data_IF_314430537837
#
_entry.id   IF_314430537837
#
_cell.length_a   1.000
_cell.length_b   1.000
_cell.length_c   1.000
_cell.angle_alpha   90.00
_cell.angle_beta   90.00
_cell.angle_gamma   90.00
#
_symmetry.space_group_name_H-M   'P 1'
#
loop_
_entity.id
_entity.type
_entity.pdbx_description
1 polymer ?
#
# COMPACT_ATOMS: atom_id res chain seq x y z
N UNK A 1 63.97 25.79 -71.92
CA UNK A 1 63.23 25.76 -70.00
C UNK A 1 62.36 24.37 -69.92
N UNK A 2 62.43 23.90 -69.21
CA UNK A 2 61.53 22.92 -68.76
C UNK A 2 61.42 22.73 -67.09
N UNK A 3 60.35 22.47 -67.04
CA UNK A 3 59.58 22.39 -65.34
C UNK A 3 60.26 20.93 -64.70
N UNK A 4 60.50 21.16 -63.13
CA UNK A 4 61.02 19.48 -62.40
C UNK A 4 60.14 18.82 -61.99
N UNK A 5 60.41 17.81 -61.79
CA UNK A 5 59.22 16.68 -61.17
C UNK A 5 58.92 16.63 -59.89
N UNK A 6 58.01 16.57 -59.17
CA UNK A 6 57.58 15.76 -57.57
C UNK A 6 57.41 14.60 -58.18
N UNK A 7 58.25 13.81 -57.04
CA UNK A 7 57.89 12.69 -56.35
C UNK A 7 57.41 12.39 -55.18
N UNK A 8 55.88 11.32 -55.44
CA UNK A 8 54.98 11.39 -54.34
C UNK A 8 55.58 10.06 -53.64
N UNK A 9 55.03 10.01 -52.64
CA UNK A 9 55.45 8.97 -51.42
C UNK A 9 53.87 9.02 -50.93
N UNK A 10 53.86 6.88 -50.86
CA UNK A 10 52.03 6.74 -50.48
C UNK A 10 52.70 5.67 -49.44
N UNK A 11 52.35 5.78 -48.56
CA UNK A 11 52.54 5.22 -46.93
C UNK A 11 51.48 4.73 -47.18
N UNK A 12 51.03 3.03 -47.26
CA UNK A 12 49.95 2.21 -47.31
C UNK A 12 50.01 1.43 -45.98
N UNK A 13 48.92 1.83 -45.01
CA UNK A 13 48.48 1.61 -43.94
C UNK A 13 47.64 0.36 -43.76
N UNK A 14 47.82 -0.44 -43.52
CA UNK A 14 47.32 -2.42 -43.40
C UNK A 14 46.61 -2.14 -42.01
N UNK A 15 45.46 -2.14 -42.04
CA UNK A 15 44.46 -2.39 -41.02
C UNK A 15 44.00 -3.73 -40.73
N UNK A 16 44.80 -5.10 -39.64
CA UNK A 16 44.00 -5.91 -39.89
C UNK A 16 42.48 -5.73 -38.89
N UNK A 17 41.21 -6.03 -39.58
CA UNK A 17 40.20 -5.95 -39.22
C UNK A 17 39.93 -7.50 -37.87
N UNK A 18 40.03 -7.65 -36.66
CA UNK A 18 40.42 -8.74 -36.47
C UNK A 18 38.99 -9.15 -35.51
N UNK A 19 37.97 -9.72 -36.25
CA UNK A 19 36.34 -10.09 -36.02
C UNK A 19 36.22 -10.91 -35.07
N UNK A 20 36.45 -10.71 -33.88
CA UNK A 20 36.18 -11.02 -32.76
C UNK A 20 34.48 -11.57 -32.41
N UNK A 21 34.43 -12.77 -32.89
CA UNK A 21 32.75 -13.51 -32.40
C UNK A 21 32.91 -13.88 -31.19
N UNK A 22 32.81 -12.90 -29.84
CA UNK A 22 32.08 -13.14 -28.63
C UNK A 22 30.62 -13.61 -28.63
N UNK A 23 30.88 -15.05 -28.61
CA UNK A 23 29.62 -15.47 -27.83
C UNK A 23 29.01 -15.09 -26.02
N UNK A 24 28.86 -13.99 -26.04
CA UNK A 24 27.99 -13.60 -24.77
C UNK A 24 27.15 -14.43 -24.62
N UNK A 25 27.28 -15.44 -22.97
CA UNK A 25 26.45 -16.38 -22.48
C UNK A 25 25.50 -15.53 -21.67
N UNK A 26 23.88 -15.76 -22.06
CA UNK A 26 22.67 -15.22 -21.81
C UNK A 26 22.48 -14.70 -20.65
N UNK A 27 22.20 -13.52 -20.05
CA UNK A 27 22.02 -13.24 -18.79
C UNK A 27 21.44 -13.79 -17.91
N UNK A 28 21.51 -13.97 -16.56
CA UNK A 28 20.47 -14.71 -15.75
C UNK A 28 19.03 -14.33 -15.55
N UNK A 29 18.95 -12.76 -16.03
CA UNK A 29 17.71 -12.61 -16.38
C UNK A 29 17.11 -13.37 -17.38
N UNK A 30 18.04 -13.26 -18.48
CA UNK A 30 17.41 -13.65 -19.59
C UNK A 30 16.72 -15.07 -19.75
N UNK A 31 17.79 -16.08 -19.33
CA UNK A 31 17.55 -17.66 -19.04
C UNK A 31 16.33 -17.56 -17.95
N UNK A 32 16.07 -16.88 -16.81
CA UNK A 32 14.61 -17.19 -16.38
C UNK A 32 13.19 -16.76 -16.70
N UNK A 33 13.81 -15.24 -18.16
CA UNK A 33 12.42 -15.17 -18.85
C UNK A 33 11.93 -16.00 -19.35
N UNK A 34 13.22 -16.61 -20.46
CA UNK A 34 12.82 -18.28 -21.36
C UNK A 34 11.76 -19.27 -20.52
N UNK A 35 12.45 -19.33 -19.47
CA UNK A 35 12.17 -20.46 -18.82
C UNK A 35 10.33 -20.14 -18.58
N UNK A 36 10.19 -18.94 -17.37
CA UNK A 36 9.26 -18.10 -17.23
C UNK A 36 7.86 -18.28 -18.03
N UNK A 37 8.39 -18.21 -19.73
CA UNK A 37 7.50 -17.59 -20.31
C UNK A 37 7.53 -18.97 -21.00
N UNK A 38 8.58 -20.39 -21.10
CA UNK A 38 7.67 -21.58 -21.49
C UNK A 38 6.87 -22.31 -20.32
N UNK A 39 7.07 -22.34 -19.31
CA UNK A 39 6.22 -22.52 -17.97
C UNK A 39 4.58 -21.97 -18.13
N UNK A 40 4.56 -20.29 -18.53
CA UNK A 40 3.62 -20.07 -18.24
C UNK A 40 2.59 -20.37 -19.64
N UNK A 41 3.42 -20.85 -21.11
CA UNK A 41 2.71 -21.12 -21.95
C UNK A 41 2.45 -22.71 -21.87
N UNK A 42 2.58 -23.63 -20.69
CA UNK A 42 2.49 -24.65 -20.56
C UNK A 42 0.65 -24.71 -19.43
N UNK A 43 1.21 -23.60 -18.49
CA UNK A 43 -0.13 -23.28 -17.53
C UNK A 43 -1.22 -22.51 -17.53
N UNK A 44 -1.20 -21.78 -18.97
CA UNK A 44 -2.24 -20.66 -19.38
C UNK A 44 -3.23 -21.01 -20.25
N UNK A 45 -4.05 -21.09 -20.34
CA UNK A 45 -5.39 -21.66 -22.05
C UNK A 45 -5.45 -20.66 -22.78
N UNK A 46 -4.11 -19.81 -22.77
CA UNK A 46 -4.18 -18.66 -24.18
C UNK A 46 -2.63 -18.41 -24.30
N UNK A 47 -2.32 -18.71 -25.35
CA UNK A 47 -0.66 -18.27 -26.13
C UNK A 47 -0.21 -17.03 -26.55
N UNK A 48 -1.42 -16.97 -27.03
CA UNK A 48 -1.36 -15.39 -28.00
C UNK A 48 -1.57 -14.18 -27.17
N UNK A 49 -1.08 -13.83 -26.23
CA UNK A 49 -1.14 -12.49 -24.93
C UNK A 49 0.07 -12.98 -23.83
N UNK A 50 1.13 -14.02 -23.77
CA UNK A 50 1.90 -13.67 -22.87
C UNK A 50 2.52 -12.96 -23.05
N UNK A 51 3.57 -12.80 -24.35
CA UNK A 51 4.18 -11.53 -24.14
C UNK A 51 4.03 -9.70 -24.17
N UNK A 52 2.49 -10.01 -23.82
CA UNK A 52 1.88 -8.55 -22.92
C UNK A 52 1.50 -8.59 -21.70
N UNK A 53 1.73 -9.49 -20.92
CA UNK A 53 1.72 -9.95 -19.41
C UNK A 53 3.05 -10.11 -18.96
N UNK A 54 3.81 -10.65 -19.71
CA UNK A 54 5.49 -10.98 -19.05
C UNK A 54 6.15 -10.20 -18.93
N UNK A 55 6.61 -9.19 -18.37
CA UNK A 55 7.81 -8.24 -19.02
C UNK A 55 8.93 -8.55 -17.78
N UNK A 56 10.80 -8.48 -18.85
CA UNK A 56 11.71 -8.57 -17.55
C UNK A 56 12.59 -6.69 -17.79
N UNK A 57 13.59 -6.73 -16.73
CA UNK A 57 13.88 -5.60 -16.89
C UNK A 57 14.38 -4.91 -18.15
N UNK A 58 14.70 -5.81 -19.09
CA UNK A 58 14.93 -5.15 -20.99
C UNK A 58 14.18 -4.52 -21.57
N UNK A 59 12.72 -4.59 -20.98
CA UNK A 59 11.46 -4.15 -21.31
C UNK A 59 11.64 -2.64 -21.60
N UNK A 60 11.33 -1.75 -22.77
CA UNK A 60 11.37 -0.54 -22.56
C UNK A 60 10.22 0.14 -21.45
N UNK A 61 9.26 -0.23 -21.28
CA UNK A 61 7.64 -0.87 -20.14
C UNK A 61 8.06 -0.99 -19.14
N UNK A 62 9.14 -1.47 -18.67
CA UNK A 62 9.47 -2.42 -17.43
C UNK A 62 9.44 -1.36 -16.33
N UNK A 63 9.78 -0.02 -16.70
CA UNK A 63 10.80 0.95 -15.43
C UNK A 63 9.00 1.70 -15.04
N UNK A 64 7.90 1.93 -15.92
CA UNK A 64 7.19 2.71 -16.13
C UNK A 64 5.86 1.49 -15.82
N UNK A 65 6.07 0.33 -15.91
CA UNK A 65 4.85 -0.60 -14.84
C UNK A 65 5.28 -0.88 -13.50
N UNK A 66 6.82 -0.84 -13.18
CA UNK A 66 7.07 -0.41 -11.82
C UNK A 66 6.68 0.35 -11.34
N UNK A 67 6.98 1.79 -11.73
CA UNK A 67 7.06 2.68 -10.75
C UNK A 67 5.25 3.55 -10.54
N UNK A 68 4.32 3.31 -11.53
CA UNK A 68 3.10 3.42 -11.55
C UNK A 68 2.33 3.08 -10.71
N UNK A 69 2.85 2.23 -9.91
CA UNK A 69 1.71 1.87 -8.88
C UNK A 69 2.79 1.69 -7.35
N UNK A 70 3.82 2.57 -7.54
CA UNK A 70 4.91 2.44 -6.23
C UNK A 70 3.87 3.78 -5.21
N UNK A 71 3.73 3.65 -3.97
CA UNK A 71 2.72 4.84 -3.49
C UNK A 71 3.73 5.42 -2.35
N UNK A 72 4.53 4.69 -1.90
CA UNK A 72 5.70 5.25 -0.63
C UNK A 72 7.37 5.41 -1.73
N UNK A 73 7.42 6.22 -1.46
CA UNK A 73 8.96 6.95 -2.21
C UNK A 73 10.23 6.50 -1.38
N UNK A 74 9.98 6.34 -0.31
CA UNK A 74 11.13 6.21 0.92
C UNK A 74 11.48 4.64 -0.27
N UNK A 75 10.72 3.61 -1.22
CA UNK A 75 11.04 2.88 -1.89
C UNK A 75 11.25 2.45 -2.85
N UNK A 76 11.33 3.73 -3.83
CA UNK A 76 12.04 4.14 -5.36
C UNK A 76 13.26 4.65 -5.24
N UNK A 77 14.21 3.95 -4.63
CA UNK A 77 15.61 4.47 -4.42
C UNK A 77 16.12 3.09 -5.98
N UNK A 78 17.66 3.83 -6.23
CA UNK A 78 18.32 3.46 -6.89
C UNK A 78 19.01 2.04 -6.03
N UNK A 79 19.09 2.24 -4.70
CA UNK A 79 19.68 0.92 -3.95
C UNK A 79 18.36 0.00 -3.53
N UNK A 80 17.24 0.37 -3.71
CA UNK A 80 16.29 -0.60 -3.57
C UNK A 80 16.16 -1.48 -4.74
N UNK A 81 16.27 -3.06 -4.42
CA UNK A 81 16.21 -4.15 -5.21
C UNK A 81 14.77 -4.09 -5.93
N UNK A 82 15.17 -4.25 -7.50
CA UNK A 82 14.32 -4.01 -8.22
C UNK A 82 13.70 -5.39 -8.59
N UNK A 83 12.48 -6.02 -9.00
CA UNK A 83 11.91 -7.37 -9.19
C UNK A 83 12.59 -7.64 -10.53
N UNK A 84 12.76 -9.57 -11.11
CA UNK A 84 13.36 -9.92 -11.99
C UNK A 84 12.44 -9.96 -13.22
N UNK A 85 11.27 -9.88 -13.19
CA UNK A 85 9.91 -10.07 -14.00
C UNK A 85 8.91 -9.49 -13.35
N UNK A 86 7.94 -8.72 -14.64
CA UNK A 86 6.65 -8.49 -14.14
C UNK A 86 5.60 -9.41 -14.21
N UNK A 87 4.48 -9.77 -13.90
CA UNK A 87 3.09 -10.75 -14.36
C UNK A 87 2.05 -9.30 -14.71
N UNK A 88 1.07 -9.09 -15.93
CA UNK A 88 0.30 -8.26 -15.12
C UNK A 88 -1.08 -9.13 -16.16
N UNK A 89 -1.66 -10.40 -15.16
CA UNK A 89 -2.29 -10.86 -16.09
C UNK A 89 -3.81 -9.94 -16.04
N UNK A 90 -4.28 -10.59 -17.55
CA UNK A 90 -5.16 -10.54 -18.00
C UNK A 90 -6.89 -11.28 -17.52
N UNK A 91 -6.31 -12.32 -17.04
CA UNK A 91 -7.37 -13.56 -17.13
C UNK A 91 -6.97 -14.21 -15.52
N UNK A 92 -7.54 -14.79 -15.46
CA UNK A 92 -7.81 -15.55 -13.63
C UNK A 92 -6.61 -16.90 -14.07
N UNK A 93 -6.45 -17.64 -15.24
CA UNK A 93 -5.52 -18.25 -15.93
C UNK A 93 -4.43 -17.94 -15.58
N UNK A 94 -4.04 -16.46 -15.60
CA UNK A 94 -2.72 -15.80 -16.20
C UNK A 94 -2.34 -15.78 -14.40
N UNK A 95 -3.10 -15.85 -13.49
CA UNK A 95 -2.64 -15.92 -12.39
C UNK A 95 -2.33 -17.05 -11.36
N UNK A 96 -2.91 -17.92 -12.39
CA UNK A 96 -2.78 -19.72 -11.55
C UNK A 96 -1.30 -19.94 -12.22
N UNK A 97 -1.11 -19.93 -13.47
CA UNK A 97 0.10 -19.63 -14.15
C UNK A 97 1.28 -19.46 -13.57
N UNK A 98 1.22 -17.89 -13.40
CA UNK A 98 2.37 -17.17 -12.51
C UNK A 98 2.62 -17.88 -11.18
N UNK A 99 1.44 -18.01 -10.37
CA UNK A 99 1.88 -18.97 -9.05
C UNK A 99 2.83 -20.12 -9.18
N UNK A 100 2.52 -20.89 -10.33
CA UNK A 100 2.98 -22.30 -10.94
C UNK A 100 3.97 -22.19 -10.69
N UNK A 101 4.24 -21.51 -11.43
CA UNK A 101 5.84 -20.75 -12.65
C UNK A 101 6.68 -20.12 -11.49
N UNK A 102 6.08 -19.10 -10.51
CA UNK A 102 7.15 -18.62 -9.72
C UNK A 102 7.25 -20.24 -8.55
N UNK A 103 6.59 -20.62 -8.05
CA UNK A 103 6.71 -22.41 -7.52
C UNK A 103 8.04 -22.75 -8.09
N UNK A 104 7.57 -23.24 -9.49
CA UNK A 104 8.41 -23.75 -9.82
C UNK A 104 10.25 -23.88 -10.76
N UNK A 105 10.39 -22.34 -10.20
CA UNK A 105 11.65 -21.48 -10.16
C UNK A 105 11.95 -21.26 -8.58
N UNK A 106 11.35 -21.75 -7.37
CA UNK A 106 11.84 -21.05 -6.31
C UNK A 106 11.96 -19.62 -6.31
N UNK A 107 11.30 -18.93 -7.19
CA UNK A 107 11.72 -17.46 -6.69
C UNK A 107 9.97 -17.38 -5.81
N UNK A 108 10.55 -15.77 -5.02
CA UNK A 108 9.84 -15.34 -4.01
C UNK A 108 8.52 -14.09 -4.78
N UNK A 109 7.31 -14.83 -4.72
CA UNK A 109 5.89 -13.83 -5.31
C UNK A 109 5.88 -12.78 -4.66
N UNK A 110 5.79 -11.21 -4.88
CA UNK A 110 5.12 -10.32 -3.97
C UNK A 110 4.08 -10.00 -5.31
N UNK A 111 2.95 -9.27 -4.58
CA UNK A 111 1.12 -9.33 -4.89
C UNK A 111 1.32 -7.97 -5.10
N UNK A 112 0.47 -7.60 -6.01
CA UNK A 112 0.70 -6.00 -6.11
C UNK A 112 -1.20 -5.57 -6.80
N UNK A 113 -1.37 -4.47 -6.35
CA UNK A 113 -2.49 -4.42 -6.66
C UNK A 113 -2.60 -2.53 -6.57
N UNK A 114 -3.97 -1.46 -5.92
CA UNK A 114 -3.13 -0.03 -5.73
C UNK A 114 -1.98 0.11 -5.21
N UNK A 115 -1.48 -0.58 -4.71
CA UNK A 115 0.33 -0.19 -4.19
C UNK A 115 0.58 0.45 -2.74
N UNK A 116 -0.60 0.46 -1.93
CA UNK A 116 -0.57 1.41 -0.96
C UNK A 116 0.10 0.76 0.38
N UNK A 117 0.51 -0.78 -0.11
CA UNK A 117 1.82 -0.77 1.05
C UNK A 117 2.44 0.19 1.84
N UNK A 118 2.32 0.07 3.21
CA UNK A 118 3.00 1.77 3.94
C UNK A 118 4.59 1.49 4.11
N UNK A 119 4.91 -0.02 3.96
CA UNK A 119 7.12 -0.72 4.40
C UNK A 119 6.75 -1.17 2.71
N UNK A 120 5.98 -0.93 1.62
CA UNK A 120 6.61 -1.56 -0.05
C UNK A 120 6.25 -2.88 -0.11
N UNK A 121 5.63 -3.78 0.90
CA UNK A 121 5.75 -4.77 0.32
C UNK A 121 5.18 -5.89 -0.46
N UNK A 122 4.62 -5.10 -1.37
CA UNK A 122 3.75 -5.64 -2.25
C UNK A 122 4.71 -5.15 -3.84
N UNK A 123 5.74 -4.82 -3.92
CA UNK A 123 6.61 -4.21 -4.82
C UNK A 123 8.33 -4.41 -4.89
N UNK A 124 8.56 -4.98 -3.14
CA UNK A 124 10.21 -4.36 -2.61
C UNK A 124 10.18 -6.04 -2.06
N UNK A 125 11.45 -6.60 -2.41
CA UNK A 125 11.87 -7.75 -1.16
C UNK A 125 13.54 -7.45 -1.01
N UNK A 126 14.18 -8.09 0.19
CA UNK A 126 15.45 -8.44 0.29
C UNK A 126 16.00 -9.49 -0.49
N UNK A 127 15.36 -10.43 -1.25
CA UNK A 127 15.38 -11.73 -1.90
C UNK A 127 14.90 -11.46 -3.42
N UNK A 128 15.22 -12.59 -4.14
CA UNK A 128 14.88 -12.59 -5.54
C UNK A 128 13.52 -12.56 -5.81
N UNK A 129 12.99 -11.69 -6.53
CA UNK A 129 11.64 -12.31 -6.57
C UNK A 129 10.89 -11.17 -7.55
N UNK A 130 9.31 -11.53 -8.23
CA UNK A 130 8.57 -11.73 -8.83
C UNK A 130 7.77 -10.74 -9.16
N UNK A 131 7.12 -9.70 -9.32
CA UNK A 131 6.18 -9.18 -9.17
C UNK A 131 4.61 -9.50 -9.51
N UNK A 132 3.40 -10.25 -9.27
CA UNK A 132 2.06 -10.08 -9.92
C UNK A 132 1.24 -9.20 -9.56
N UNK A 133 1.38 -8.08 -10.92
CA UNK A 133 0.68 -7.10 -10.46
C UNK A 133 -0.92 -6.99 -11.33
N UNK A 134 -1.62 -6.97 -10.21
CA UNK A 134 -3.40 -7.14 -10.49
C UNK A 134 -3.83 -5.88 -11.39
N UNK A 135 -3.31 -5.04 -11.94
CA UNK A 135 -4.16 -3.75 -11.81
C UNK A 135 -4.86 -3.90 -13.32
N UNK A 136 -4.51 -5.33 -13.81
CA UNK A 136 -6.06 -5.11 -15.21
C UNK A 136 -7.14 -5.89 -15.05
N UNK A 137 -7.01 -6.80 -13.99
CA UNK A 137 -8.41 -7.44 -13.15
C UNK A 137 -9.03 -6.39 -12.46
N UNK A 138 -9.75 -5.61 -13.16
CA UNK A 138 -10.65 -4.65 -12.19
C UNK A 138 -11.99 -4.26 -13.01
N UNK A 139 -12.41 -5.63 -13.31
CA UNK A 139 -13.77 -5.60 -13.56
C UNK A 139 -14.96 -5.55 -12.35
N UNK A 140 -15.92 -4.30 -12.59
CA UNK A 140 -16.47 -4.38 -11.82
C UNK A 140 -18.62 -4.36 -12.19
N UNK A 141 -19.34 -5.43 -11.47
CA UNK A 141 -20.40 -5.04 -12.24
C UNK A 141 -21.14 -4.84 -11.11
N UNK A 142 -22.53 -4.07 -10.93
CA UNK A 142 -23.03 -3.43 -9.74
C UNK A 142 -24.41 -3.95 -9.95
N UNK A 143 -25.02 -4.98 -8.80
CA UNK A 143 -26.77 -5.35 -9.20
C UNK A 143 -27.25 -4.54 -8.00
N UNK A 144 -27.93 -3.65 -8.37
CA UNK A 144 -29.19 -2.90 -7.73
C UNK A 144 -29.91 -3.98 -6.19
N UNK A 145 -30.78 -4.48 -7.53
CA UNK A 145 -31.92 -5.16 -6.89
C UNK A 145 -30.99 -6.14 -5.49
N UNK A 146 -30.28 -6.76 -6.02
CA UNK A 146 -29.46 -7.55 -5.02
C UNK A 146 -28.75 -7.27 -4.28
N UNK A 147 -28.71 -5.85 -4.37
CA UNK A 147 -27.29 -4.95 -3.50
C UNK A 147 -25.97 -4.90 -3.22
N UNK A 148 -25.67 -5.98 -4.61
CA UNK A 148 -24.43 -6.65 -4.66
C UNK A 148 -23.64 -6.12 -5.47
N UNK A 149 -22.23 -5.91 -5.21
CA UNK A 149 -21.04 -5.48 -6.57
C UNK A 149 -20.14 -6.22 -6.28
N UNK A 150 -19.86 -6.96 -7.59
CA UNK A 150 -18.32 -8.03 -7.96
C UNK A 150 -17.60 -7.08 -8.31
N UNK A 151 -16.25 -6.73 -7.62
CA UNK A 151 -14.97 -6.23 -7.72
C UNK A 151 -13.98 -7.38 -8.05
N UNK A 152 -13.39 -7.05 -9.28
CA UNK A 152 -12.07 -7.59 -9.38
C UNK A 152 -10.76 -6.67 -8.44
N UNK A 153 -9.81 -7.59 -7.74
CA UNK A 153 -8.49 -6.91 -6.60
C UNK A 153 -7.82 -6.23 -7.33
N UNK A 154 -7.66 -6.04 -8.90
CA UNK A 154 -6.77 -4.77 -9.29
C UNK A 154 -7.74 -3.10 -9.14
N UNK A 155 -9.42 -3.38 -8.72
CA UNK A 155 -9.86 -2.22 -9.27
C UNK A 155 -9.35 -1.40 -7.90
N UNK A 156 -9.41 0.36 -8.43
CA UNK A 156 -9.09 1.22 -7.06
C UNK A 156 -10.86 1.12 -6.39
N UNK A 157 -10.50 2.21 -4.90
CA UNK A 157 -11.63 2.46 -4.15
C UNK A 157 -12.47 3.37 -4.74
N UNK A 158 -12.02 4.64 -5.79
CA UNK A 158 -12.27 5.15 -6.58
C UNK A 158 -13.35 4.90 -7.86
N UNK A 159 -12.36 3.83 -8.46
CA UNK A 159 -13.34 2.84 -9.42
C UNK A 159 -14.90 2.49 -8.94
N UNK A 160 -14.70 1.60 -7.76
CA UNK A 160 -16.04 1.09 -6.86
C UNK A 160 -16.71 2.91 -6.48
N UNK A 161 -15.98 3.66 -5.91
CA UNK A 161 -17.33 4.51 -5.59
C UNK A 161 -17.95 5.14 -6.63
N UNK A 162 -16.92 5.66 -7.97
CA UNK A 162 -17.77 6.26 -9.05
C UNK A 162 -18.99 4.82 -9.69
N UNK A 163 -18.65 3.94 -9.65
CA UNK A 163 -19.13 2.90 -10.44
C UNK A 163 -20.60 2.76 -9.76
N UNK A 164 -20.53 2.92 -8.04
CA UNK A 164 -21.94 3.07 -7.64
C UNK A 164 -22.40 4.40 -8.02
N UNK A 165 -22.27 4.93 -7.53
CA UNK A 165 -22.69 7.05 -7.29
C UNK A 165 -22.75 6.98 -9.09
N UNK A 166 -22.41 6.13 -10.12
CA UNK A 166 -22.83 5.73 -11.50
C UNK A 166 -24.72 5.60 -11.60
N UNK A 167 -25.03 5.26 -10.80
CA UNK A 167 -26.47 4.45 -10.67
C UNK A 167 -27.04 5.32 -9.73
N UNK A 168 -26.20 6.19 -9.48
CA UNK A 168 -27.40 7.07 -8.01
C UNK A 168 -26.15 8.40 -7.71
N UNK A 169 -26.79 9.53 -7.98
CA UNK A 169 -26.61 11.57 -8.46
C UNK A 169 -26.51 11.99 -6.85
N UNK A 170 -25.83 13.33 -6.88
CA UNK A 170 -25.66 14.40 -7.28
C UNK A 170 -24.37 15.05 -7.07
N UNK A 171 -24.36 16.59 -6.75
CA UNK A 171 -23.03 17.53 -6.60
C UNK A 171 -23.55 18.49 -5.98
N UNK A 172 -22.72 19.50 -5.67
CA UNK A 172 -20.92 19.97 -5.17
C UNK A 172 -20.55 21.39 -4.55
N UNK A 173 -20.33 22.08 -3.09
CA UNK A 173 -19.63 23.08 -3.67
C UNK A 173 -18.35 23.59 -2.18
N UNK A 174 -17.47 24.35 -1.83
CA UNK A 174 -16.49 24.56 -0.89
C UNK A 174 -15.70 25.76 -0.67
N UNK A 175 -15.28 25.75 0.76
CA UNK A 175 -14.40 27.41 1.28
C UNK A 175 -12.57 26.86 1.82
N UNK A 176 -11.84 28.19 2.48
CA UNK A 176 -10.79 28.04 2.69
C UNK A 176 -10.75 28.82 4.20
N UNK A 177 -9.06 28.96 4.49
CA UNK A 177 -8.43 28.55 5.14
C UNK A 177 -6.91 29.89 6.04
N UNK A 178 -6.70 30.43 7.21
CA UNK A 178 -5.77 31.00 7.65
C UNK A 178 -5.18 30.75 9.28
N UNK A 179 -3.74 30.92 9.09
CA UNK A 179 -2.55 30.98 10.36
C UNK A 179 -2.28 29.40 11.18
N UNK A 180 -1.38 29.29 12.12
CA UNK A 180 -0.85 28.47 12.64
C UNK A 180 -1.12 27.94 14.73
N UNK A 181 -1.36 27.14 14.74
CA UNK A 181 -1.53 26.75 16.21
C UNK A 181 -1.75 24.94 15.92
N UNK A 182 -1.74 24.00 17.11
CA UNK A 182 -2.11 22.58 17.15
C UNK A 182 -3.85 23.54 16.78
N UNK A 183 -4.07 22.86 15.65
CA UNK A 183 -5.60 23.05 14.58
C UNK A 183 -5.94 21.30 14.79
N UNK A 184 -6.58 21.49 16.32
CA UNK A 184 -7.42 20.10 15.90
C UNK A 184 -8.67 20.41 15.03
N UNK A 185 -8.75 19.41 14.00
CA UNK A 185 -9.63 19.43 13.35
C UNK A 185 -11.06 18.55 13.44
N UNK A 186 -12.03 18.71 14.12
CA UNK A 186 -13.25 17.63 14.34
C UNK A 186 -14.06 17.66 12.28
N UNK A 187 -13.58 16.51 12.32
CA UNK A 187 -14.31 16.12 10.77
C UNK A 187 -15.29 14.67 10.74
N UNK A 188 -16.68 15.52 10.19
CA UNK A 188 -17.81 13.87 10.63
C UNK A 188 -18.25 14.06 9.25
N UNK A 189 -18.52 12.79 9.02
CA UNK A 189 -19.80 12.26 8.49
C UNK A 189 -20.90 12.14 8.73
N UNK A 190 -22.26 12.85 8.70
CA UNK A 190 -23.48 12.31 9.26
C UNK A 190 -24.26 11.77 7.91
N UNK A 191 -25.26 10.96 8.31
CA UNK A 191 -26.09 9.85 7.82
C UNK A 191 -27.52 11.15 8.01
N UNK A 192 -27.53 12.09 7.13
CA UNK A 192 -28.81 12.63 7.83
C UNK A 192 -28.67 14.78 7.60
N UNK A 193 -30.04 15.15 8.14
CA UNK A 193 -30.13 16.70 7.72
C UNK A 193 -28.47 17.35 8.71
N UNK A 194 -27.87 18.48 8.23
CA UNK A 194 -27.45 19.41 9.18
C UNK A 194 -28.17 20.16 10.54
N UNK A 195 -29.28 20.30 10.43
CA UNK A 195 -30.42 20.41 11.75
C UNK A 195 -30.50 19.17 12.84
N UNK A 196 -30.20 18.26 11.85
CA UNK A 196 -30.18 16.83 13.01
C UNK A 196 -29.06 16.96 13.72
N UNK A 197 -28.10 16.98 13.19
CA UNK A 197 -26.63 16.53 13.79
C UNK A 197 -26.60 18.08 14.63
N UNK A 198 -26.45 19.33 14.62
CA UNK A 198 -26.45 19.85 15.06
C UNK A 198 -27.24 20.16 16.68
N UNK A 199 -28.73 19.81 16.29
CA UNK A 199 -29.58 19.08 17.74
C UNK A 199 -28.73 17.96 17.99
N UNK A 200 -28.86 17.13 18.16
CA UNK A 200 -27.56 16.02 18.50
C UNK A 200 -26.58 16.63 18.94
N UNK A 201 -25.66 17.19 18.59
CA UNK A 201 -24.52 17.76 18.86
C UNK A 201 -24.27 18.78 20.23
N UNK A 202 -25.78 19.37 20.10
CA UNK A 202 -26.00 20.61 21.40
C UNK A 202 -26.15 19.91 22.04
N UNK A 203 -26.98 18.65 22.31
CA UNK A 203 -27.34 18.15 23.49
C UNK A 203 -26.24 16.86 23.66
N UNK A 204 -25.32 16.18 23.43
CA UNK A 204 -24.57 14.91 23.70
C UNK A 204 -22.88 15.46 23.64
N UNK A 205 -22.76 17.09 22.75
CA UNK A 205 -21.24 17.46 23.12
C UNK A 205 -21.21 18.74 22.63
N UNK A 206 -22.10 19.96 23.15
CA UNK A 206 -22.19 21.35 23.34
C UNK A 206 -20.68 22.15 23.20
N UNK A 207 -19.67 21.61 23.92
CA UNK A 207 -18.22 21.86 23.49
C UNK A 207 -18.07 22.33 22.48
N UNK A 208 -18.17 21.17 21.45
CA UNK A 208 -17.93 21.57 19.56
C UNK A 208 -18.24 22.58 19.16
N UNK A 209 -19.50 23.46 19.91
CA UNK A 209 -20.40 24.59 19.16
C UNK A 209 -20.43 24.35 17.89
N UNK A 210 -21.04 23.65 16.98
CA UNK A 210 -21.08 23.39 15.82
C UNK A 210 -22.50 23.68 15.39
N UNK A 211 -22.94 24.60 14.42
CA UNK A 211 -23.94 25.35 13.86
C UNK A 211 -24.36 24.75 12.57
N UNK A 212 -25.24 25.43 12.04
CA UNK A 212 -25.76 24.60 10.53
C UNK A 212 -24.81 25.66 9.57
N UNK A 213 -24.35 26.85 9.90
CA UNK A 213 -23.63 27.09 9.24
C UNK A 213 -21.60 26.37 8.67
N UNK A 214 -21.73 26.02 9.49
CA UNK A 214 -20.85 24.70 9.42
C UNK A 214 -20.15 23.24 8.72
N UNK A 215 -21.82 23.16 8.63
CA UNK A 215 -22.31 22.10 7.69
C UNK A 215 -22.81 22.08 6.55
N UNK A 216 -22.10 21.13 5.58
CA UNK A 216 -22.28 21.38 4.03
C UNK A 216 -22.58 19.91 4.01
N UNK A 217 -24.41 20.16 3.55
CA UNK A 217 -25.30 19.24 3.23
C UNK A 217 -25.13 18.49 1.43
N UNK A 218 -24.46 17.62 1.26
CA UNK A 218 -24.10 17.01 0.18
C UNK A 218 -24.60 15.76 0.36
N UNK A 219 -24.26 15.00 -1.05
CA UNK A 219 -24.45 13.21 -1.11
C UNK A 219 -23.44 12.33 -0.63
N UNK A 220 -23.62 11.11 -0.69
CA UNK A 220 -22.64 10.41 -0.08
C UNK A 220 -21.01 10.64 -1.59
N UNK A 221 -21.50 10.53 -2.81
CA UNK A 221 -20.60 10.49 -3.46
C UNK A 221 -19.96 11.99 -3.46
N UNK A 222 -20.42 13.26 -2.79
CA UNK A 222 -19.81 14.77 -2.77
C UNK A 222 -18.86 14.59 -1.84
N UNK A 223 -19.36 13.48 -0.68
CA UNK A 223 -18.16 13.88 0.59
C UNK A 223 -17.32 12.95 0.35
N UNK A 224 -17.92 11.75 -0.82
CA UNK A 224 -16.11 11.10 -0.73
C UNK A 224 -15.21 11.70 -2.10
N UNK A 225 -15.54 12.64 -2.78
CA UNK A 225 -14.77 13.36 -3.24
C UNK A 225 -14.49 14.45 -2.29
N UNK A 226 -14.91 14.81 -1.54
CA UNK A 226 -14.38 15.48 -0.14
C UNK A 226 -13.40 15.09 0.62
N UNK A 227 -13.98 14.23 0.93
CA UNK A 227 -12.76 12.90 1.51
C UNK A 227 -11.69 12.81 0.86
N UNK A 228 -11.36 12.58 -0.34
CA UNK A 228 -10.52 12.42 -1.24
C UNK A 228 -9.42 13.45 -0.68
N UNK A 229 -9.46 14.67 -1.39
CA UNK A 229 -9.24 15.78 -1.42
C UNK A 229 -10.24 16.91 -1.20
N UNK A 230 -10.37 17.80 -0.61
CA UNK A 230 -11.24 19.11 -0.08
C UNK A 230 -11.25 19.82 -1.53
N UNK A 231 -10.01 19.80 -2.10
CA UNK A 231 -10.23 20.40 -3.73
C UNK A 231 -10.88 19.81 -4.97
N UNK A 232 -11.44 18.36 -4.57
CA UNK A 232 -12.28 17.87 -5.44
C UNK A 232 -13.89 18.10 -5.25
N UNK A 233 -14.02 18.74 -4.23
CA UNK A 233 -15.45 19.35 -4.32
C UNK A 233 -15.95 20.41 -4.97
N UNK A 234 -16.90 19.89 -6.39
CA UNK A 234 -16.89 20.43 -7.07
C UNK A 234 -16.21 20.05 -8.76
N UNK A 235 -15.35 19.18 -8.35
CA UNK A 235 -15.58 18.42 -9.42
C UNK A 235 -16.79 17.04 -10.16
N UNK A 236 -16.81 16.80 -11.15
CA UNK A 236 -17.88 15.75 -11.58
C UNK A 236 -16.84 14.23 -11.06
N UNK A 237 -17.55 13.28 -10.65
CA UNK A 237 -17.24 12.00 -9.70
C UNK A 237 -15.98 11.28 -10.76
N UNK A 238 -16.38 11.39 -12.12
CA UNK A 238 -15.11 10.47 -13.41
C UNK A 238 -14.00 11.09 -12.48
N UNK A 239 -13.34 12.01 -11.90
CA UNK A 239 -11.99 12.14 -11.03
C UNK A 239 -11.58 11.00 -10.06
N UNK A 240 -12.87 10.05 -9.95
CA UNK A 240 -12.59 9.23 -8.72
C UNK A 240 -12.05 7.65 -9.65
N UNK A 241 -12.54 7.76 -11.26
CA UNK A 241 -11.53 6.97 -11.97
C UNK A 241 -10.29 7.37 -12.48
N UNK A 242 -9.26 8.12 -11.70
CA UNK A 242 -7.88 8.87 -12.09
C UNK A 242 -7.28 7.58 -11.11
N UNK A 243 -6.00 6.91 -11.58
CA UNK A 243 -5.63 6.37 -10.41
C UNK A 243 -4.02 6.42 -10.23
N UNK A 244 -3.64 8.03 -10.78
CA UNK A 244 -2.82 8.76 -9.82
C UNK A 244 -1.30 8.23 -10.08
N UNK A 245 -1.12 7.74 -11.10
CA UNK A 245 0.28 7.12 -11.49
C UNK A 245 1.48 7.83 -11.19
N UNK A 246 2.90 7.52 -10.61
CA UNK A 246 3.37 7.68 -10.11
C UNK A 246 3.52 8.79 -9.29
N UNK A 247 2.42 8.90 -8.65
CA UNK A 247 2.35 10.01 -7.24
C UNK A 247 3.25 9.59 -5.94
N UNK A 248 4.05 9.24 -6.17
CA UNK A 248 4.92 8.56 -4.66
C UNK A 248 5.87 9.66 -4.34
N UNK A 249 4.78 10.21 -2.93
CA UNK A 249 5.40 10.77 -1.80
C UNK A 249 6.04 9.66 -0.82
N UNK A 250 6.49 10.76 0.13
CA UNK A 250 7.85 9.90 0.88
C UNK A 250 6.73 9.76 2.41
N UNK A 251 6.52 8.63 3.05
CA UNK A 251 5.08 8.54 4.15
C UNK A 251 6.50 7.36 5.01
N UNK A 252 5.80 7.43 6.49
CA UNK A 252 6.16 6.65 7.93
C UNK A 252 4.47 6.40 8.25
N UNK A 253 3.85 5.69 9.16
CA UNK A 253 2.71 5.69 9.47
C UNK A 253 2.94 4.65 10.79
N UNK A 254 2.24 4.74 11.70
CA UNK A 254 2.02 3.71 12.90
C UNK A 254 0.75 3.83 13.42
N UNK A 255 0.19 2.81 14.30
CA UNK A 255 -1.19 2.96 14.86
C UNK A 255 -1.37 2.22 16.18
N UNK A 256 -2.33 2.60 16.59
CA UNK A 256 -2.50 1.84 18.13
C UNK A 256 -4.29 2.03 17.98
N UNK A 257 -4.35 1.26 19.12
CA UNK A 257 -6.25 1.38 19.68
C UNK A 257 -6.25 1.70 21.16
N UNK A 258 -7.17 2.76 21.35
CA UNK A 258 -7.57 3.45 22.94
C UNK A 258 -8.47 2.81 23.21
N UNK A 259 -8.47 2.13 24.61
CA UNK A 259 -9.56 1.44 25.40
C UNK A 259 -10.04 2.40 26.59
N UNK A 260 -9.40 3.11 26.71
CA UNK A 260 -9.84 4.13 28.14
C UNK A 260 -9.43 5.74 27.74
N UNK A 261 -9.81 6.47 28.20
CA UNK A 261 -10.25 8.08 28.35
C UNK A 261 -8.38 8.37 28.08
N UNK A 262 -7.86 9.18 26.96
CA UNK A 262 -6.42 9.88 27.69
C UNK A 262 -6.31 11.05 28.62
N UNK A 263 -5.53 10.67 29.46
CA UNK A 263 -6.07 12.24 30.42
C UNK A 263 -5.49 13.33 30.06
N UNK A 264 -6.26 14.15 30.11
CA UNK A 264 -5.45 15.57 30.09
C UNK A 264 -4.09 15.56 29.52
N UNK A 265 -3.43 15.55 30.76
CA UNK A 265 -1.68 16.04 30.89
C UNK A 265 -1.25 15.06 29.47
N UNK A 266 -1.70 13.73 29.83
CA UNK A 266 -1.11 13.31 28.13
C UNK A 266 -1.48 13.52 26.53
N UNK A 267 -2.76 14.32 26.84
CA UNK A 267 -3.10 14.91 25.45
C UNK A 267 -1.95 16.32 25.35
N UNK A 268 -2.01 17.35 26.50
CA UNK A 268 -1.23 18.12 26.68
C UNK A 268 0.37 17.80 26.33
N UNK A 269 0.75 16.91 26.94
CA UNK A 269 2.54 15.78 26.64
C UNK A 269 2.38 15.85 25.57
N UNK A 270 1.15 15.63 24.54
CA UNK A 270 1.23 14.79 22.92
C UNK A 270 1.47 16.44 22.34
N UNK A 271 0.91 16.92 22.47
CA UNK A 271 0.40 18.26 21.77
C UNK A 271 2.33 19.32 21.84
N UNK A 272 2.61 19.43 23.19
CA UNK A 272 4.12 19.81 22.87
C UNK A 272 4.93 18.84 21.80
N UNK A 273 5.30 17.79 22.21
CA UNK A 273 5.81 16.92 21.32
C UNK A 273 5.81 17.01 20.11
N UNK A 274 4.39 17.23 19.64
CA UNK A 274 3.83 17.71 17.74
C UNK A 274 4.48 18.66 17.86
N UNK A 275 4.47 19.99 18.77
CA UNK A 275 4.25 21.05 18.54
C UNK A 275 6.38 21.18 18.14
N UNK A 276 6.82 20.26 18.53
CA UNK A 276 8.51 20.24 19.35
C UNK A 276 8.90 19.86 17.41
N UNK A 277 8.31 18.44 16.95
CA UNK A 277 8.67 17.70 16.03
C UNK A 277 7.89 18.59 15.00
N UNK A 278 7.25 19.37 14.81
CA UNK A 278 6.54 20.18 13.85
C UNK A 278 5.83 19.72 12.85
N UNK A 279 6.08 18.65 11.80
CA UNK A 279 5.45 17.48 10.39
C UNK A 279 4.82 16.56 10.96
N UNK A 280 4.83 15.67 12.19
CA UNK A 280 4.66 14.45 12.70
C UNK A 280 3.14 14.99 12.89
N UNK A 281 2.33 13.89 13.16
CA UNK A 281 0.71 14.05 13.65
C UNK A 281 0.02 12.96 14.50
N UNK A 282 -1.25 13.26 14.46
CA UNK A 282 -2.36 12.23 15.33
C UNK A 282 -3.45 12.09 14.22
N UNK A 283 -4.64 10.97 13.97
CA UNK A 283 -5.65 10.69 13.23
C UNK A 283 -6.50 10.12 14.47
N UNK A 284 -7.25 10.47 15.26
CA UNK A 284 -8.49 9.35 16.04
C UNK A 284 -9.14 9.39 15.15
N UNK A 285 -9.78 7.69 15.10
CA UNK A 285 -10.93 7.71 14.40
C UNK A 285 -11.97 6.60 15.35
N UNK A 286 -12.86 7.19 15.36
CA UNK A 286 -14.01 6.81 16.50
C UNK A 286 -14.52 5.36 16.07
N UNK A 287 -14.84 4.98 17.08
CA UNK A 287 -15.19 3.22 17.49
C UNK A 287 -16.47 3.20 18.01
N UNK A 288 -17.40 2.06 18.25
CA UNK A 288 -18.48 1.72 18.51
C UNK A 288 -19.33 1.52 17.42
N UNK A 289 -21.12 1.73 18.06
CA UNK A 289 -21.80 1.60 17.06
C UNK A 289 -21.95 -0.21 16.89
N UNK A 290 -22.14 -0.63 15.07
CA UNK A 290 -21.70 -1.39 14.16
C UNK A 290 -20.12 -2.27 15.07
N UNK A 291 -19.32 -1.83 15.43
CA UNK A 291 -18.33 -2.37 15.83
C UNK A 291 -18.22 -2.91 16.88
N UNK A 292 -19.28 -2.29 17.68
CA UNK A 292 -18.84 -2.94 19.09
C UNK A 292 -20.45 -4.18 18.93
N UNK A 293 -21.26 -4.50 17.80
CA UNK A 293 -21.83 -5.50 17.55
C UNK A 293 -20.89 -7.03 16.97
N UNK A 294 -20.10 -6.48 15.82
CA UNK A 294 -19.58 -7.62 15.39
C UNK A 294 -18.36 -8.31 16.17
N UNK A 295 -19.01 -9.86 16.54
CA UNK A 295 -17.31 -10.51 17.12
C UNK A 295 -16.47 -10.01 17.23
N UNK A 296 -15.42 -10.28 18.32
CA UNK A 296 -13.64 -10.26 17.95
C UNK A 296 -13.30 -11.59 17.39
N UNK A 297 -13.57 -12.62 17.13
CA UNK A 297 -13.41 -14.08 16.36
C UNK A 297 -14.03 -14.00 15.03
N UNK A 298 -15.03 -13.18 15.18
CA UNK A 298 -16.04 -13.05 13.22
C UNK A 298 -15.62 -12.88 12.01
N UNK A 299 -14.23 -12.34 11.87
CA UNK A 299 -13.33 -12.39 11.67
C UNK A 299 -11.74 -11.80 11.87
N UNK A 300 -10.79 -12.06 11.08
CA UNK A 300 -9.31 -11.98 11.51
C UNK A 300 -8.84 -10.75 12.22
N UNK A 301 -9.66 -9.67 12.18
CA UNK A 301 -9.02 -8.37 12.64
C UNK A 301 -10.43 -8.00 13.81
N UNK A 302 -9.74 -8.30 15.15
CA UNK A 302 -10.32 -7.99 16.18
C UNK A 302 -10.58 -7.16 17.25
N UNK A 303 -9.99 -6.01 16.55
CA UNK A 303 -10.45 -4.82 17.23
C UNK A 303 -11.76 -4.15 17.39
N UNK A 304 -12.64 -4.62 18.01
CA UNK A 304 -14.19 -4.56 17.73
C UNK A 304 -14.48 -4.13 19.40
N UNK A 305 -15.91 -4.36 20.07
CA UNK A 305 -15.65 -3.88 21.32
C UNK A 305 -15.13 -3.99 22.49
N UNK A 306 -14.57 -2.74 23.25
CA UNK A 306 -13.97 -2.02 24.46
C UNK A 306 -12.52 -1.38 23.57
N UNK A 307 -12.58 -0.81 22.46
CA UNK A 307 -12.08 0.27 21.54
C UNK A 307 -12.76 1.16 21.41
N UNK A 308 -12.07 2.44 22.30
CA UNK A 308 -13.07 3.89 21.82
C UNK A 308 -12.50 4.63 20.44
N UNK A 309 -11.74 4.11 19.94
CA UNK A 309 -10.93 4.85 18.72
C UNK A 309 -9.82 4.30 17.98
N UNK A 310 -9.57 4.41 16.90
CA UNK A 310 -7.91 3.90 16.47
C UNK A 310 -7.22 5.27 16.14
N UNK A 311 -6.12 5.29 16.84
CA UNK A 311 -5.10 6.31 16.30
C UNK A 311 -4.36 5.95 15.44
N UNK A 312 -3.80 6.72 13.89
CA UNK A 312 -2.69 6.80 13.34
C UNK A 312 -1.99 7.89 13.42
N UNK A 313 -0.61 7.46 13.51
CA UNK A 313 0.49 8.26 13.64
C UNK A 313 0.77 8.50 12.54
N UNK A 314 1.34 9.95 11.62
CA UNK A 314 1.40 9.75 10.36
C UNK A 314 2.73 10.98 10.29
N UNK A 315 3.30 10.86 8.87
CA UNK A 315 4.10 12.42 8.50
C UNK A 315 4.04 11.83 6.97
N UNK A 316 4.32 12.93 6.69
CA UNK A 316 5.06 12.66 4.96
C UNK A 316 6.18 13.86 4.73
N UNK A 317 6.46 13.49 3.51
CA UNK A 317 7.23 14.19 3.26
C UNK A 317 8.10 14.29 1.79
N UNK A 318 9.30 15.09 1.37
CA UNK A 318 9.31 15.42 0.30
C UNK A 318 11.02 15.95 -0.41
N UNK A 319 11.69 15.81 0.75
CA UNK A 319 12.92 15.54 0.35
C UNK A 319 13.78 14.23 0.82
N UNK A 320 14.24 13.86 -0.05
CA UNK A 320 14.54 12.12 -0.68
C UNK A 320 15.79 12.00 0.24
N UNK A 321 16.26 12.47 0.41
CA UNK A 321 18.17 12.46 1.55
C UNK A 321 17.26 11.65 2.52
N UNK A 322 18.63 10.39 3.01
CA UNK A 322 18.76 9.64 4.06
C UNK A 322 18.58 10.62 5.42
N UNK A 323 18.81 11.18 5.72
CA UNK A 323 18.69 12.61 6.93
C UNK A 323 17.23 12.84 7.22
N UNK A 324 16.68 13.48 5.82
CA UNK A 324 15.23 13.93 6.04
C UNK A 324 14.19 12.46 6.29
N UNK A 325 14.30 11.39 5.47
CA UNK A 325 13.71 10.06 6.02
C UNK A 325 13.96 9.69 7.73
N UNK A 326 15.32 9.54 8.14
CA UNK A 326 15.99 9.32 9.34
C UNK A 326 15.10 9.76 10.43
N UNK A 327 15.08 11.97 10.29
CA UNK A 327 14.06 12.32 11.24
C UNK A 327 12.76 12.30 11.17
N UNK A 328 12.38 11.86 9.81
CA UNK A 328 10.74 11.89 10.32
C UNK A 328 10.75 10.41 10.39
N UNK A 329 10.82 9.26 9.54
CA UNK A 329 10.44 8.50 10.58
C UNK A 329 10.96 8.46 12.85
N UNK A 330 11.65 8.76 12.68
CA UNK A 330 11.97 8.90 14.02
C UNK A 330 11.13 9.96 15.15
N UNK A 331 10.25 11.11 14.49
CA UNK A 331 9.75 11.98 14.66
C UNK A 331 8.32 10.92 15.05
N UNK A 332 7.83 10.04 14.06
CA UNK A 332 6.48 9.07 14.28
C UNK A 332 7.18 8.10 15.28
N UNK A 333 7.78 7.49 15.07
CA UNK A 333 8.32 7.06 16.73
C UNK A 333 8.43 7.70 18.15
N UNK A 334 8.97 8.72 18.12
CA UNK A 334 8.74 9.43 18.85
C UNK A 334 7.48 9.49 19.75
N UNK A 335 6.53 9.99 18.83
CA UNK A 335 5.00 10.13 19.03
C UNK A 335 4.39 8.83 19.60
N UNK A 336 4.63 7.69 18.63
CA UNK A 336 4.16 6.28 19.38
C UNK A 336 4.99 5.73 20.47
N UNK A 337 6.04 6.34 20.78
CA UNK A 337 6.61 6.05 22.10
C UNK A 337 6.45 6.65 23.22
N UNK A 338 6.02 7.67 23.50
CA UNK A 338 5.03 8.61 24.09
C UNK A 338 3.47 8.11 24.61
N UNK A 339 3.28 7.46 23.39
CA UNK A 339 1.41 7.02 23.56
C UNK A 339 1.47 5.88 24.62
N UNK A 340 2.33 4.90 24.34
CA UNK A 340 2.34 4.02 25.22
C UNK A 340 1.70 4.01 26.26
N UNK A 341 1.76 4.57 27.63
CA UNK A 341 0.92 4.53 28.56
C UNK A 341 -0.43 4.66 28.42
N UNK A 342 -1.10 5.18 27.78
CA UNK A 342 -2.51 5.41 27.10
C UNK A 342 -3.47 4.44 26.34
N UNK A 343 -2.08 3.80 25.70
CA UNK A 343 -3.00 2.98 24.75
C UNK A 343 -3.22 1.36 24.61
N UNK A 344 -3.76 0.55 24.12
CA UNK A 344 -4.15 -0.83 24.31
C UNK A 344 -2.78 -1.53 24.64
N UNK A 345 -2.97 -2.22 25.87
CA UNK A 345 -1.73 -3.07 25.99
C UNK A 345 -1.98 -4.94 26.49
N UNK A 346 -0.72 -5.54 26.10
CA UNK A 346 -1.12 -7.22 26.32
C UNK A 346 -1.91 -8.08 25.42
N UNK A 347 -1.90 -7.80 24.00
CA UNK A 347 -1.08 -7.01 23.64
C UNK A 347 -1.03 -5.38 22.80
N UNK A 348 -0.02 -4.44 22.73
CA UNK A 348 -0.23 -3.30 22.32
C UNK A 348 -0.55 -3.57 20.53
N UNK A 349 -2.17 -3.27 20.81
CA UNK A 349 -2.51 -3.70 19.17
C UNK A 349 -2.11 -2.46 18.13
N UNK A 350 -2.40 -3.20 16.72
CA UNK A 350 -2.11 -2.24 15.77
C UNK A 350 -2.81 -2.91 14.58
N UNK A 351 -2.98 -1.98 13.76
CA UNK A 351 -3.98 -2.22 12.65
C UNK A 351 -2.94 -2.43 11.55
N UNK A 352 -3.42 -3.99 10.71
CA UNK A 352 -2.54 -4.56 9.98
C UNK A 352 -2.40 -3.77 8.15
N UNK A 353 -3.22 -2.96 8.00
CA UNK A 353 -3.17 -2.24 6.61
C UNK A 353 -2.42 -0.94 6.93
N UNK A 354 -2.10 -0.18 8.26
CA UNK A 354 -1.39 0.34 8.08
C UNK A 354 0.07 -0.19 8.88
N UNK A 355 0.50 -0.87 8.23
CA UNK A 355 2.06 -1.83 8.18
C UNK A 355 2.97 -0.84 8.57
N UNK A 356 3.76 -1.76 9.37
CA UNK A 356 4.88 -0.96 10.10
C UNK A 356 6.00 -2.30 11.16
N UNK A 357 6.72 -2.21 10.07
CA UNK A 357 8.30 -3.22 10.25
C UNK A 357 8.92 -2.82 11.85
N UNK A 358 8.66 -1.20 12.20
CA UNK A 358 9.49 -1.19 13.52
C UNK A 358 8.77 -2.39 14.80
N UNK A 359 8.09 -3.30 14.33
CA UNK A 359 7.10 -3.92 15.04
C UNK A 359 7.40 -5.05 15.14
N UNK A 360 8.79 -5.61 14.48
CA UNK A 360 9.22 -6.91 14.32
C UNK A 360 9.42 -7.80 12.92
N UNK A 361 9.88 -8.16 12.21
CA UNK A 361 10.02 -8.72 11.09
C UNK A 361 10.19 -10.29 11.44
N UNK A 362 9.56 -11.32 10.13
CA UNK A 362 10.36 -12.74 9.93
C UNK A 362 11.62 -13.18 9.18
N UNK A 363 12.21 -13.74 9.88
CA UNK A 363 13.54 -14.12 8.95
C UNK A 363 13.14 -15.12 8.30
N UNK A 364 12.41 -16.33 8.43
CA UNK A 364 11.89 -17.62 8.61
C UNK A 364 13.19 -18.41 8.56
N UNK A 365 14.13 -18.35 9.57
CA UNK A 365 14.83 -19.48 10.00
C UNK A 365 13.92 -19.97 11.08
N UNK A 366 14.76 -21.01 12.05
CA UNK A 366 13.94 -22.35 13.28
C UNK A 366 13.01 -21.10 13.93
N UNK A 367 13.00 -19.55 14.64
CA UNK A 367 12.25 -19.30 15.17
C UNK A 367 10.74 -18.50 14.16
N UNK A 368 11.13 -18.95 12.90
CA UNK A 368 9.60 -18.10 11.97
C UNK A 368 8.40 -17.71 13.03
N UNK A 369 8.15 -18.93 13.78
CA UNK A 369 6.68 -18.81 14.58
C UNK A 369 6.63 -17.81 15.54
N UNK A 370 7.64 -18.05 16.22
CA UNK A 370 8.08 -16.94 17.30
C UNK A 370 8.15 -15.68 16.93
N UNK A 371 8.76 -15.12 15.68
CA UNK A 371 8.88 -13.64 15.09
C UNK A 371 7.73 -13.65 14.57
N UNK A 372 6.74 -14.01 13.96
CA UNK A 372 5.68 -13.83 13.57
C UNK A 372 4.51 -13.80 14.03
N UNK A 373 5.00 -14.35 15.67
CA UNK A 373 3.81 -14.16 16.78
C UNK A 373 4.13 -12.73 17.61
N UNK A 374 5.10 -11.95 17.23
CA UNK A 374 5.38 -10.64 17.94
C UNK A 374 4.31 -9.67 16.99
N UNK A 375 4.64 -9.63 15.93
CA UNK A 375 4.00 -8.33 14.97
C UNK A 375 2.32 -9.43 15.27
N UNK A 376 2.16 -10.69 14.96
CA UNK A 376 0.86 -11.27 15.09
C UNK A 376 -0.42 -10.77 15.66
N UNK A 377 0.23 -11.19 17.08
CA UNK A 377 -0.54 -11.02 18.30
C UNK A 377 -0.69 -9.06 18.07
N UNK A 378 -0.01 -8.64 17.70
CA UNK A 378 -0.51 -7.03 17.56
C UNK A 378 -1.63 -6.59 16.47
N UNK A 379 -1.48 -7.30 15.50
CA UNK A 379 -2.37 -7.17 14.27
C UNK A 379 -4.14 -7.92 14.43
N UNK A 380 -4.02 -8.97 15.14
CA UNK A 380 -5.10 -10.26 15.48
C UNK A 380 -5.50 -10.84 16.74
N UNK A 381 -4.49 -10.12 17.80
CA UNK A 381 -4.72 -10.56 19.18
C UNK A 381 -5.08 -12.30 19.10
N UNK A 382 -5.89 -12.43 19.79
CA UNK A 382 -6.24 -13.87 19.78
C UNK A 382 -6.49 -14.76 18.70
N UNK A 383 -6.87 -14.06 17.62
CA UNK A 383 -6.89 -14.49 16.19
C UNK A 383 -5.82 -15.27 15.87
N UNK A 384 -4.63 -14.75 15.97
CA UNK A 384 -3.55 -15.20 15.52
C UNK A 384 -3.22 -16.64 15.33
N UNK A 385 -3.35 -17.84 16.31
CA UNK A 385 -3.43 -19.14 16.26
C UNK A 385 -4.79 -19.99 15.50
N UNK A 386 -5.65 -18.76 15.38
CA UNK A 386 -6.49 -19.35 14.08
C UNK A 386 -5.70 -19.47 12.57
N UNK A 387 -5.29 -18.01 12.70
CA UNK A 387 -4.42 -18.06 11.32
C UNK A 387 -3.48 -18.92 11.04
N UNK A 388 -2.74 -18.82 12.07
CA UNK A 388 -1.39 -19.87 11.90
C UNK A 388 -1.93 -21.33 11.29
N UNK A 389 -3.32 -21.58 11.91
CA UNK A 389 -3.65 -22.91 11.72
C UNK A 389 -4.27 -23.08 10.62
N UNK A 390 -4.45 -22.14 9.86
CA UNK A 390 -5.04 -22.03 8.49
C UNK A 390 -4.06 -22.17 7.60
N UNK A 391 -3.12 -20.90 7.86
CA UNK A 391 -2.13 -20.93 6.97
C UNK A 391 -1.34 -22.25 6.36
N UNK A 392 -0.90 -23.38 7.83
CA UNK A 392 -0.46 -24.10 7.89
C UNK A 392 -0.90 -25.09 7.15
N UNK A 393 -2.52 -25.22 6.97
CA UNK A 393 -3.10 -26.02 6.07
C UNK A 393 -3.27 -25.36 4.48
N UNK A 394 -3.03 -24.69 4.20
CA UNK A 394 -3.67 -24.16 2.86
C UNK A 394 -1.82 -23.77 2.23
N UNK A 395 -0.98 -23.65 2.92
CA UNK A 395 0.05 -22.77 2.15
C UNK A 395 1.26 -23.28 3.50
N UNK A 396 1.43 -25.10 3.64
CA UNK A 396 2.72 -25.48 4.34
C UNK A 396 3.99 -25.37 4.23
N UNK A 397 4.26 -25.25 2.90
CA UNK A 397 5.84 -24.96 2.79
C UNK A 397 5.90 -22.99 2.28
N UNK A 398 5.04 -22.56 2.77
CA UNK A 398 5.16 -21.00 2.97
C UNK A 398 5.40 -20.15 2.05
N UNK A 399 5.26 -20.47 0.68
CA UNK A 399 5.73 -20.20 -0.44
C UNK A 399 4.73 -18.70 -0.61
N UNK A 400 3.83 -18.38 -0.05
CA UNK A 400 2.83 -16.85 0.05
C UNK A 400 3.78 -16.35 1.41
N UNK A 401 4.66 -15.76 1.21
CA UNK A 401 5.63 -15.36 2.53
C UNK A 401 5.90 -13.98 2.82
N UNK A 402 5.65 -12.85 3.21
CA UNK A 402 6.40 -11.60 3.71
C UNK A 402 6.65 -11.13 5.00
N UNK A 403 7.78 -10.41 4.84
CA UNK A 403 8.60 -10.07 5.93
C UNK A 403 7.62 -9.61 7.33
N UNK A 404 6.16 -9.82 7.07
CA UNK A 404 5.52 -10.08 7.94
C UNK A 404 3.98 -10.47 7.53
N UNK A 405 4.61 -11.98 7.22
CA UNK A 405 3.07 -12.74 6.42
C UNK A 405 3.04 -14.18 7.59
N UNK A 406 2.02 -13.83 7.72
CA UNK A 406 1.30 -15.36 8.88
C UNK A 406 2.55 -16.32 8.73
N UNK A 407 3.03 -16.89 10.04
CA UNK A 407 3.81 -17.92 10.40
C UNK A 407 3.14 -19.55 9.90
N UNK A 408 3.53 -20.42 9.14
CA UNK A 408 3.08 -22.21 9.59
C UNK A 408 3.60 -22.26 10.84
N UNK A 409 3.15 -22.96 11.48
CA UNK A 409 3.46 -24.28 12.61
C UNK A 409 4.80 -25.20 12.34
N UNK A 410 5.75 -24.75 13.22
CA UNK A 410 6.91 -25.64 12.76
C UNK A 410 6.51 -26.97 12.22
N UNK A 411 7.44 -27.76 11.55
CA UNK A 411 7.28 -28.75 11.23
C UNK A 411 7.57 -29.86 12.42
N UNK A 412 6.60 -31.17 12.79
CA UNK A 412 7.52 -32.00 13.81
C UNK A 412 8.58 -32.55 13.03
N UNK A 413 9.60 -32.31 13.70
CA UNK A 413 11.14 -33.50 13.33
C UNK A 413 10.52 -34.43 14.08
#
# INVERSE_FOLDING_TARGET
>A
MTKPCLACYLYAVFVLLTVSTSLSAPSPASSLYDTFLQCLTQNTNSITQLSSILFAPTSPTFPTLLENYIRNARFNTSSTRKPLLIVTPLTESHVQGAVICAKSVDIQLKIRSGGHDFEGISYISDEPFIILDMFNLRAITVDLEAEVATVQVGATLGEIYYKIWKTSKPVTSKVVKGNKTIRASVVALFLGRANEVVSILEKEFPLLGLRAENCTEMSWIESVLWWDDDKNLGAKPEILLNRDLNSAGFLKRKSDYVQKPIPRAGLEGLWKIMIELGKAGVVFNPYGGKMNEVPSDATPFPHRKGNLFKMQYFVNWDDPSPAAAQNFINQTRTLYSYMTPFVSQNPRSAFLNYRDLDIGVNTFGKNSFQEGEVYGRKYFNDNFERLVKVKTAVDPENFFRNEQSIPVYPSKA
#
